data_IF_857956615034
#
_entry.id   IF_857956615034
#
_cell.length_a   1.000
_cell.length_b   1.000
_cell.length_c   1.000
_cell.angle_alpha   90.00
_cell.angle_beta   90.00
_cell.angle_gamma   90.00
#
_symmetry.space_group_name_H-M   'P 1'
#
loop_
_entity.id
_entity.type
_entity.pdbx_description
1 polymer ?
#
# COMPACT_ATOMS: atom_id res chain seq x y z
N UNK A 1 -30.37 37.23 4.76
CA UNK A 1 -30.04 35.83 5.45
C UNK A 1 -29.88 34.96 4.65
N UNK A 2 -29.13 34.39 3.61
CA UNK A 2 -29.39 33.04 3.10
C UNK A 2 -28.73 31.46 4.01
N UNK A 3 -29.72 31.29 4.59
CA UNK A 3 -29.64 30.17 5.07
C UNK A 3 -29.37 29.22 4.43
N UNK A 4 -28.53 28.75 3.98
CA UNK A 4 -27.75 27.55 3.16
C UNK A 4 -28.12 26.55 4.04
N UNK A 5 -29.49 25.68 4.27
CA UNK A 5 -29.81 24.45 4.41
C UNK A 5 -28.75 23.40 3.77
N UNK A 6 -27.87 23.31 4.82
CA UNK A 6 -27.37 22.02 4.93
C UNK A 6 -28.02 20.77 4.81
N UNK A 7 -28.31 19.77 3.98
CA UNK A 7 -29.18 19.21 3.84
C UNK A 7 -28.03 17.95 3.83
N UNK A 8 -27.98 17.79 5.10
CA UNK A 8 -26.84 16.31 5.69
C UNK A 8 -27.35 14.79 5.04
N UNK A 9 -26.07 15.20 3.67
CA UNK A 9 -26.24 14.07 3.11
C UNK A 9 -26.26 12.77 3.39
N UNK A 10 -27.06 11.59 3.48
CA UNK A 10 -27.13 10.33 4.19
C UNK A 10 -26.12 9.66 3.71
N UNK A 11 -25.32 9.06 5.05
CA UNK A 11 -24.27 7.96 5.04
C UNK A 11 -24.56 7.63 3.96
N UNK A 12 -23.21 6.67 3.40
CA UNK A 12 -23.38 5.48 2.81
C UNK A 12 -23.43 4.06 3.60
N UNK A 13 -24.48 3.18 3.42
CA UNK A 13 -24.32 1.74 3.73
C UNK A 13 -23.37 0.82 3.26
N UNK A 14 -22.35 0.22 3.93
CA UNK A 14 -21.41 0.25 3.53
C UNK A 14 -21.23 -1.55 3.94
N UNK A 15 -21.65 -2.52 3.31
CA UNK A 15 -21.02 -4.21 3.63
C UNK A 15 -19.96 -4.41 3.50
N UNK A 16 -19.05 -4.87 4.50
CA UNK A 16 -17.62 -4.84 4.08
C UNK A 16 -17.91 -6.41 4.62
N UNK A 17 -17.91 -7.55 3.53
CA UNK A 17 -17.50 -9.04 3.13
C UNK A 17 -16.33 -9.45 3.20
N UNK A 18 -15.87 -10.22 4.05
CA UNK A 18 -15.02 -10.91 4.61
C UNK A 18 -14.49 -12.05 4.65
N UNK A 19 -13.82 -13.17 4.67
CA UNK A 19 -13.41 -14.10 5.18
C UNK A 19 -12.26 -13.95 5.86
N UNK A 20 -12.18 -15.04 7.45
CA UNK A 20 -10.78 -14.33 8.43
C UNK A 20 -9.73 -15.18 7.74
N UNK A 21 -8.88 -14.13 7.28
CA UNK A 21 -7.38 -14.58 6.47
C UNK A 21 -6.26 -13.95 7.89
N UNK A 22 -4.94 -14.61 7.73
CA UNK A 22 -4.20 -13.96 8.66
C UNK A 22 -3.63 -12.20 8.41
N UNK A 23 -4.18 -11.93 7.13
CA UNK A 23 -3.94 -10.55 6.74
C UNK A 23 -4.81 -9.62 7.78
N UNK A 24 -6.32 -10.24 8.26
CA UNK A 24 -7.22 -9.46 9.21
C UNK A 24 -6.79 -9.83 10.59
N UNK A 25 -5.73 -10.70 10.65
CA UNK A 25 -5.77 -10.67 12.16
C UNK A 25 -4.55 -9.89 12.31
N UNK A 26 -4.05 -9.64 13.81
CA UNK A 26 -3.02 -8.93 14.24
C UNK A 26 -1.53 -9.83 14.56
N UNK A 27 -1.81 -11.09 13.74
CA UNK A 27 -0.83 -12.03 14.04
C UNK A 27 0.47 -12.02 12.64
N UNK A 28 0.43 -11.01 11.90
CA UNK A 28 1.11 -11.34 10.44
C UNK A 28 1.09 -9.86 10.07
N UNK A 29 2.62 -9.73 9.32
CA UNK A 29 3.01 -8.25 9.36
C UNK A 29 2.13 -7.75 8.18
N UNK A 30 1.18 -8.23 7.35
CA UNK A 30 0.15 -7.51 6.36
C UNK A 30 -0.87 -6.68 7.10
N UNK A 31 -0.81 -7.08 8.07
CA UNK A 31 -2.24 -6.82 8.96
C UNK A 31 -1.84 -4.95 9.02
N UNK A 32 -0.66 -4.49 8.90
CA UNK A 32 -0.66 -2.70 9.21
C UNK A 32 -1.40 -2.06 7.99
N UNK A 33 -0.99 -2.23 6.81
CA UNK A 33 -1.60 -2.25 5.75
C UNK A 33 -3.37 -2.15 5.79
N UNK A 34 -3.79 -3.15 5.80
CA UNK A 34 -5.21 -3.50 5.76
C UNK A 34 -6.02 -3.36 7.04
N UNK A 35 -5.44 -3.75 8.17
CA UNK A 35 -6.19 -3.51 9.79
C UNK A 35 -6.64 -2.07 9.70
N UNK A 36 -5.39 -1.51 9.75
CA UNK A 36 -5.27 -0.16 9.71
C UNK A 36 -6.16 0.76 8.62
N UNK A 37 -6.28 0.33 7.63
CA UNK A 37 -7.31 0.43 6.79
C UNK A 37 -8.61 0.37 6.99
N UNK A 38 -8.91 -0.65 7.76
CA UNK A 38 -10.33 -0.75 8.34
C UNK A 38 -10.48 0.04 9.45
N UNK A 39 -9.88 0.82 10.12
CA UNK A 39 -10.20 1.75 11.24
C UNK A 39 -10.34 3.11 10.37
N UNK A 40 -9.15 3.59 9.58
CA UNK A 40 -9.94 4.64 8.39
C UNK A 40 -11.08 4.38 7.90
N UNK A 41 -11.56 3.58 7.48
CA UNK A 41 -12.75 3.32 6.93
C UNK A 41 -14.46 3.12 8.66
N UNK A 42 -14.18 2.84 9.29
CA UNK A 42 -14.37 3.40 10.75
C UNK A 42 -14.62 4.83 11.10
N UNK A 43 -14.06 5.51 11.40
CA UNK A 43 -13.50 6.58 11.33
C UNK A 43 -14.08 8.00 10.09
N UNK A 44 -14.35 7.15 9.33
CA UNK A 44 -14.90 8.06 8.32
C UNK A 44 -16.50 8.55 8.47
N UNK A 45 -16.44 9.76 8.09
CA UNK A 45 -18.35 10.45 8.81
C UNK A 45 -19.33 10.05 7.63
N UNK A 46 -18.69 9.71 6.14
CA UNK A 46 -19.37 9.89 4.99
C UNK A 46 -20.15 8.83 5.02
N UNK A 47 -19.84 7.49 5.75
CA UNK A 47 -19.75 6.04 5.22
C UNK A 47 -20.42 5.53 6.90
N UNK A 48 -21.71 4.66 6.87
CA UNK A 48 -22.01 3.71 7.99
C UNK A 48 -21.71 1.98 7.32
N UNK A 49 -20.13 1.67 8.06
CA UNK A 49 -19.75 0.23 7.49
C UNK A 49 -19.72 -0.95 8.46
N UNK A 50 -20.59 -1.72 8.24
CA UNK A 50 -20.74 -2.82 9.06
C UNK A 50 -19.50 -4.13 8.62
N UNK A 51 -18.76 -4.52 9.14
CA UNK A 51 -17.63 -5.62 9.10
C UNK A 51 -18.44 -6.91 9.16
N UNK A 52 -18.82 -7.77 8.05
CA UNK A 52 -19.61 -8.88 7.94
C UNK A 52 -18.61 -9.98 7.84
N UNK A 53 -17.97 -10.77 9.13
CA UNK A 53 -17.49 -12.09 8.94
C UNK A 53 -18.20 -13.25 8.29
N UNK A 54 -17.38 -13.81 7.42
CA UNK A 54 -18.23 -14.57 6.61
C UNK A 54 -17.32 -15.74 6.32
N UNK A 55 -18.04 -17.62 6.45
CA UNK A 55 -16.43 -18.63 6.90
C UNK A 55 -16.59 -18.57 4.98
N UNK A 56 -16.34 -20.02 4.24
CA UNK A 56 -16.18 -20.06 3.16
C UNK A 56 -17.70 -19.67 1.64
N UNK A 57 -18.74 -19.43 2.54
CA UNK A 57 -20.04 -19.16 1.80
C UNK A 57 -21.07 -18.42 2.16
N UNK A 58 -20.87 -16.86 1.51
CA UNK A 58 -22.06 -16.27 2.08
C UNK A 58 -23.18 -16.12 1.29
N UNK A 59 -24.48 -15.88 1.67
CA UNK A 59 -25.52 -15.61 0.98
C UNK A 59 -25.93 -14.21 1.14
N UNK A 60 -26.19 -13.47 0.25
CA UNK A 60 -26.20 -12.26 -0.55
C UNK A 60 -27.74 -11.91 -0.14
N UNK A 61 -28.34 -12.51 0.23
CA UNK A 61 -29.81 -11.90 0.33
C UNK A 61 -29.67 -11.09 2.15
N UNK A 62 -28.50 -11.83 2.59
CA UNK A 62 -28.97 -11.02 3.79
C UNK A 62 -28.50 -9.66 4.19
N UNK A 63 -27.95 -8.85 2.71
CA UNK A 63 -27.77 -7.30 3.11
C UNK A 63 -28.59 -6.88 2.20
N UNK A 64 -28.84 -6.94 0.84
CA UNK A 64 -29.59 -6.60 -0.21
C UNK A 64 -30.29 -5.10 0.41
N UNK A 65 -31.21 -5.02 1.55
CA UNK A 65 -31.78 -4.17 1.79
C UNK A 65 -31.73 -3.20 2.92
N UNK A 66 -30.28 -3.77 3.45
CA UNK A 66 -29.72 -2.69 4.34
C UNK A 66 -28.70 -2.25 4.30
N UNK A 67 -28.00 -2.65 3.24
CA UNK A 67 -26.46 -1.96 2.43
C UNK A 67 -26.91 -0.74 0.97
N UNK A 68 -25.90 -0.20 1.17
CA UNK A 68 -26.34 0.39 -0.78
C UNK A 68 -24.56 0.21 -1.64
N UNK A 69 -23.96 -0.51 -0.78
CA UNK A 69 -22.18 -1.18 -1.51
C UNK A 69 -21.79 -2.10 -0.56
N UNK A 70 -21.43 -2.96 -1.58
CA UNK A 70 -20.61 -4.41 -0.99
C UNK A 70 -18.87 -4.02 -1.47
N UNK A 71 -18.38 -3.90 -0.20
CA UNK A 71 -17.01 -3.94 -0.08
C UNK A 71 -16.16 -4.96 -0.26
N UNK A 72 -15.67 -5.49 -1.53
CA UNK A 72 -14.25 -6.96 -0.89
C UNK A 72 -13.43 -6.72 -0.49
N UNK A 73 -12.43 -7.34 0.29
CA UNK A 73 -10.92 -7.33 0.48
C UNK A 73 -10.52 -7.73 -0.97
N UNK A 74 -9.31 -7.91 -0.90
CA UNK A 74 -8.12 -8.42 -2.14
C UNK A 74 -8.68 -9.52 -2.64
N UNK A 75 -8.49 -9.17 -4.13
CA UNK A 75 -8.87 -10.41 -4.97
C UNK A 75 -7.41 -10.85 -4.92
N UNK A 76 -6.19 -10.61 -4.85
CA UNK A 76 -5.23 -11.68 -5.20
C UNK A 76 -4.35 -12.77 -4.12
N UNK A 77 -4.87 -14.09 -4.74
CA UNK A 77 -4.73 -14.87 -3.47
C UNK A 77 -3.18 -15.31 -3.21
N UNK A 78 -2.77 -14.88 -2.24
CA UNK A 78 -1.32 -15.87 -2.00
C UNK A 78 -1.47 -16.98 -0.93
N UNK A 79 -2.42 -18.02 -1.64
CA UNK A 79 -3.09 -19.33 -0.52
C UNK A 79 -4.08 -18.52 0.91
N UNK A 80 -4.21 -17.48 1.16
CA UNK A 80 -5.47 -17.11 2.02
C UNK A 80 -6.51 -16.20 1.14
N UNK A 81 -7.41 -16.46 0.74
CA UNK A 81 -8.35 -15.67 0.36
C UNK A 81 -9.08 -15.36 1.47
N UNK A 82 -8.86 -13.36 1.38
CA UNK A 82 -9.93 -12.94 2.55
C UNK A 82 -11.07 -12.90 1.53
N UNK A 83 -11.95 -13.10 1.39
CA UNK A 83 -13.20 -13.48 0.19
C UNK A 83 -13.85 -14.31 0.82
N UNK A 84 -15.36 -14.35 0.70
CA UNK A 84 -15.76 -15.90 0.99
C UNK A 84 -15.82 -16.58 -0.06
N UNK A 85 -15.29 -17.70 -0.67
CA UNK A 85 -15.07 -18.64 -1.59
C UNK A 85 -16.31 -18.71 -2.42
N UNK A 86 -17.79 -18.87 -2.24
CA UNK A 86 -19.00 -18.79 -2.35
C UNK A 86 -19.93 -17.94 -2.00
N UNK A 87 -20.31 -17.24 -3.04
CA UNK A 87 -21.55 -15.80 -2.94
C UNK A 87 -22.83 -16.68 -3.23
N UNK A 88 -23.84 -17.37 -2.64
CA UNK A 88 -24.86 -17.96 -3.21
C UNK A 88 -25.79 -16.67 -2.88
N UNK A 89 -27.05 -17.50 -4.14
CA UNK A 89 -27.85 -16.60 -4.69
C UNK A 89 -27.23 -14.71 -5.09
N UNK A 90 -26.07 -14.78 -5.96
CA UNK A 90 -25.27 -13.81 -6.28
C UNK A 90 -26.24 -13.27 -7.43
N UNK A 91 -26.98 -14.16 -8.00
CA UNK A 91 -28.20 -13.50 -9.30
C UNK A 91 -29.22 -12.60 -8.39
N UNK A 92 -29.40 -12.88 -7.38
CA UNK A 92 -30.04 -12.03 -6.51
C UNK A 92 -29.63 -10.40 -6.28
N UNK A 93 -28.04 -10.48 -6.20
CA UNK A 93 -27.86 -9.32 -5.54
C UNK A 93 -27.45 -7.58 -6.32
N UNK A 94 -28.48 -7.13 -5.83
CA UNK A 94 -28.66 -5.65 -6.52
C UNK A 94 -27.96 -4.42 -6.59
N UNK A 95 -26.82 -4.81 -5.55
CA UNK A 95 -25.69 -3.54 -4.77
C UNK A 95 -24.92 -3.76 -5.17
N UNK A 96 -24.22 -2.55 -5.50
CA UNK A 96 -22.85 -2.53 -6.60
C UNK A 96 -21.99 -3.14 -5.61
N UNK A 97 -21.18 -3.87 -5.92
CA UNK A 97 -19.53 -4.52 -5.64
C UNK A 97 -18.45 -3.60 -5.82
N UNK A 98 -17.43 -3.00 -5.16
CA UNK A 98 -16.30 -2.71 -5.45
C UNK A 98 -15.14 -3.62 -4.46
N UNK A 99 -14.43 -3.67 -5.26
CA UNK A 99 -13.50 -5.04 -4.75
C UNK A 99 -11.66 -4.05 -4.66
N UNK A 100 -11.17 -4.34 -3.59
CA UNK A 100 -9.63 -4.06 -3.42
C UNK A 100 -8.51 -5.18 -4.51
N UNK A 101 -7.86 -4.54 -5.39
CA UNK A 101 -6.68 -4.76 -6.05
C UNK A 101 -5.51 -5.13 -4.89
N UNK A 102 -5.40 -5.96 -4.65
CA UNK A 102 -3.62 -6.55 -4.32
C UNK A 102 -2.46 -6.18 -4.77
N UNK A 103 -1.49 -6.91 -5.38
CA UNK A 103 -0.80 -7.07 -6.38
C UNK A 103 -0.93 -7.37 -7.92
N UNK A 104 -1.04 -6.33 -8.25
CA UNK A 104 -1.59 -6.27 -9.69
C UNK A 104 -1.14 -7.64 -10.72
N UNK A 105 0.66 -8.12 -10.40
CA UNK A 105 1.19 -8.92 -11.37
C UNK A 105 0.47 -10.34 -10.90
N UNK A 106 -0.74 -10.66 -9.65
CA UNK A 106 -0.56 -11.83 -9.61
C UNK A 106 -1.99 -11.96 -10.02
N UNK A 107 -2.56 -11.14 -10.87
CA UNK A 107 -3.59 -11.84 -12.02
C UNK A 107 -3.84 -12.35 -12.89
N UNK A 108 -2.16 -12.77 -13.29
CA UNK A 108 -1.75 -13.97 -13.67
C UNK A 108 -1.74 -15.23 -13.00
N UNK A 109 -2.28 -15.36 -12.03
CA UNK A 109 -2.68 -16.64 -11.46
C UNK A 109 -3.80 -17.15 -11.16
N UNK A 110 -4.84 -16.05 -11.44
CA UNK A 110 -5.93 -16.54 -11.34
C UNK A 110 -6.35 -15.63 -12.94
N UNK A 111 -7.97 -15.63 -13.43
CA UNK A 111 -8.68 -14.94 -14.63
C UNK A 111 -9.31 -13.81 -13.86
N UNK A 112 -9.06 -12.60 -14.06
CA UNK A 112 -9.47 -11.77 -13.65
C UNK A 112 -11.14 -11.22 -14.14
N UNK A 113 -11.37 -11.87 -15.29
CA UNK A 113 -12.55 -11.70 -15.93
C UNK A 113 -13.94 -12.94 -15.19
N UNK A 114 -12.91 -14.15 -14.52
CA UNK A 114 -13.88 -15.29 -13.99
C UNK A 114 -14.06 -14.35 -12.51
N UNK A 115 -12.87 -13.86 -11.68
CA UNK A 115 -13.60 -13.42 -10.79
C UNK A 115 -14.09 -12.03 -10.14
N UNK A 116 -14.02 -11.40 -11.48
CA UNK A 116 -15.03 -10.39 -11.70
C UNK A 116 -16.75 -10.71 -11.92
N UNK A 117 -16.77 -11.83 -13.31
CA UNK A 117 -18.42 -12.35 -12.87
C UNK A 117 -18.74 -12.64 -11.33
N UNK A 118 -17.87 -13.53 -11.08
CA UNK A 118 -18.44 -14.70 -9.82
C UNK A 118 -18.89 -13.90 -8.64
N UNK A 119 -18.17 -12.73 -8.52
CA UNK A 119 -18.41 -11.75 -7.48
C UNK A 119 -19.53 -10.50 -7.96
N UNK A 120 -19.75 -10.77 -9.30
CA UNK A 120 -20.59 -8.97 -10.20
C UNK A 120 -19.74 -7.59 -9.57
N UNK A 121 -18.55 -7.41 -9.80
CA UNK A 121 -17.69 -6.36 -9.26
C UNK A 121 -17.98 -5.40 -10.36
N UNK A 122 -18.57 -3.99 -9.58
CA UNK A 122 -18.86 -2.97 -10.46
C UNK A 122 -17.39 -2.27 -10.87
N UNK A 123 -16.75 -2.54 -9.44
CA UNK A 123 -14.80 -1.08 -9.55
C UNK A 123 -14.26 -1.98 -8.78
N UNK A 124 -12.96 -1.73 -9.37
CA UNK A 124 -11.41 -2.13 -8.58
C UNK A 124 -11.33 -0.28 -8.20
N UNK A 125 -10.34 -0.68 -6.93
CA UNK A 125 -9.56 0.50 -6.14
C UNK A 125 -8.18 -0.68 -5.82
N UNK A 126 -7.07 0.52 -5.64
CA UNK A 126 -5.79 -0.01 -4.77
C UNK A 126 -4.94 0.84 -5.37
N UNK A 127 -3.41 0.47 -4.69
CA UNK A 127 -2.62 1.99 -4.44
C UNK A 127 -2.19 2.11 -5.67
N UNK A 128 -1.88 1.33 -6.36
CA UNK A 128 -0.95 1.67 -7.97
C UNK A 128 -1.72 2.34 -8.69
N UNK A 129 -0.51 2.85 -9.91
CA UNK A 129 -1.05 3.82 -10.71
C UNK A 129 -1.38 2.49 -11.90
N UNK A 130 -2.75 3.48 -12.27
CA UNK A 130 -3.67 3.08 -13.59
C UNK A 130 -3.06 2.32 -14.61
N UNK A 131 -2.38 2.76 -14.96
CA UNK A 131 -1.17 2.06 -16.05
C UNK A 131 -0.56 0.49 -15.64
N UNK A 132 -0.06 0.58 -14.17
CA UNK A 132 -0.03 -0.60 -13.78
C UNK A 132 -1.24 -1.72 -14.00
N UNK A 133 -2.14 -1.53 -12.83
CA UNK A 133 -3.20 -2.27 -13.16
C UNK A 133 -4.18 -2.69 -14.57
N UNK A 134 -4.00 -1.68 -15.60
CA UNK A 134 -4.05 -1.97 -16.65
C UNK A 134 -2.97 -2.66 -17.88
N UNK A 135 -1.87 -3.17 -17.26
CA UNK A 135 -1.31 -3.48 -17.93
C UNK A 135 -1.67 -5.45 -17.37
N UNK A 136 -2.30 -5.27 -16.68
CA UNK A 136 -2.71 -7.11 -15.87
C UNK A 136 -4.40 -7.09 -15.67
N UNK A 137 -5.23 -5.75 -16.03
CA UNK A 137 -6.52 -6.18 -15.73
C UNK A 137 -6.91 -5.73 -17.04
N UNK A 138 -7.91 -6.46 -17.76
CA UNK A 138 -8.94 -5.86 -18.82
C UNK A 138 -9.38 -3.88 -18.67
N UNK A 139 -9.18 -3.50 -19.97
CA UNK A 139 -9.27 -2.11 -19.78
C UNK A 139 -10.93 -1.69 -19.15
N UNK A 140 -12.24 -2.66 -19.66
CA UNK A 140 -13.00 -2.43 -19.73
C UNK A 140 -13.85 -1.93 -17.89
N UNK A 141 -12.86 -2.61 -17.53
CA UNK A 141 -12.78 -2.35 -15.60
C UNK A 141 -12.68 -1.33 -15.43
N UNK A 142 -13.47 -1.03 -14.45
CA UNK A 142 -13.55 0.64 -13.81
C UNK A 142 -12.43 0.59 -12.69
N UNK A 143 -11.25 1.56 -12.71
CA UNK A 143 -10.60 1.33 -11.58
C UNK A 143 -9.86 2.60 -10.66
N UNK A 144 -9.85 2.60 -10.19
CA UNK A 144 -9.61 3.86 -8.82
C UNK A 144 -8.12 3.98 -8.50
N UNK A 145 -7.86 4.89 -8.50
CA UNK A 145 -6.58 4.64 -7.78
C UNK A 145 -6.54 5.27 -6.53
N UNK A 146 -6.43 4.49 -5.24
CA UNK A 146 -6.89 5.14 -3.78
C UNK A 146 -5.32 4.35 -2.89
N UNK A 147 -4.71 5.56 -2.84
CA UNK A 147 -3.04 6.01 -2.20
C UNK A 147 -3.51 5.71 -0.05
N UNK A 148 -3.32 4.02 0.04
CA UNK A 148 -3.90 3.37 1.46
C UNK A 148 -2.52 2.73 2.06
N UNK A 149 -2.47 2.49 3.03
CA UNK A 149 -1.21 2.09 4.07
C UNK A 149 -0.16 2.48 5.26
N UNK A 150 -0.87 4.06 4.83
CA UNK A 150 -0.39 4.97 6.09
C UNK A 150 -1.82 5.05 6.98
N UNK A 151 -1.07 4.28 8.40
CA UNK A 151 -1.91 4.59 9.73
C UNK A 151 -1.38 5.83 10.23
N UNK A 152 -2.13 6.78 10.78
CA UNK A 152 -1.74 7.85 11.31
C UNK A 152 -1.10 7.60 12.52
N UNK A 153 -2.11 6.97 13.08
CA UNK A 153 -2.06 6.70 14.49
C UNK A 153 -0.62 6.27 14.97
N UNK A 154 0.05 5.59 13.99
CA UNK A 154 1.25 5.02 14.35
C UNK A 154 2.67 5.59 14.24
N UNK A 155 2.31 6.96 13.73
CA UNK A 155 3.10 8.06 13.61
C UNK A 155 2.73 9.35 13.68
N UNK A 156 2.23 9.16 15.33
CA UNK A 156 1.84 10.68 15.76
C UNK A 156 3.30 11.17 16.74
N UNK A 157 4.07 10.03 16.69
CA UNK A 157 5.31 10.79 17.65
C UNK A 157 6.01 10.28 17.43
N UNK A 158 7.87 10.81 17.06
CA UNK A 158 8.77 10.27 16.52
C UNK A 158 9.91 10.73 16.95
N UNK A 159 10.72 9.88 17.19
CA UNK A 159 12.32 10.14 17.75
C UNK A 159 12.93 11.38 16.98
N UNK A 160 13.64 12.53 18.13
CA UNK A 160 14.27 13.36 17.43
C UNK A 160 15.37 12.99 15.98
N UNK A 161 15.53 13.23 14.70
CA UNK A 161 16.65 13.05 13.84
C UNK A 161 17.65 12.78 14.19
N UNK A 162 18.32 14.04 14.81
CA UNK A 162 19.57 14.13 15.28
C UNK A 162 19.90 12.52 16.39
N UNK A 163 19.02 12.13 17.13
CA UNK A 163 19.26 10.88 18.31
C UNK A 163 19.43 9.47 17.37
N UNK A 164 19.19 9.65 16.54
CA UNK A 164 19.06 8.58 14.98
C UNK A 164 20.66 7.80 14.75
N UNK A 165 20.60 6.85 14.19
CA UNK A 165 21.60 6.40 13.50
C UNK A 165 22.22 7.66 12.24
N UNK A 166 22.87 7.97 11.92
CA UNK A 166 23.45 8.98 10.92
C UNK A 166 24.62 7.98 9.37
N UNK A 167 25.25 7.32 10.26
CA UNK A 167 26.50 7.20 9.40
C UNK A 167 25.96 5.59 8.59
N UNK A 168 24.70 5.23 8.71
CA UNK A 168 24.10 4.21 8.14
C UNK A 168 22.75 4.01 7.47
N UNK A 169 22.43 3.24 6.25
CA UNK A 169 21.51 3.59 5.76
C UNK A 169 20.27 2.56 5.65
N UNK A 170 18.73 2.25 6.25
CA UNK A 170 18.24 1.27 6.20
C UNK A 170 17.89 0.90 5.18
N UNK A 171 18.35 -0.29 4.82
CA UNK A 171 16.97 -0.87 3.64
C UNK A 171 16.43 -2.39 3.99
N UNK A 172 14.78 -2.35 4.13
CA UNK A 172 13.92 -2.97 4.84
C UNK A 172 13.48 -3.74 3.70
N UNK A 173 12.92 -4.97 3.37
CA UNK A 173 12.31 -5.72 2.83
C UNK A 173 12.95 -6.70 1.88
N UNK A 174 11.74 -7.29 0.75
CA UNK A 174 12.49 -8.07 0.01
C UNK A 174 13.44 -7.81 -0.68
N UNK A 175 14.40 -8.28 -1.21
CA UNK A 175 15.61 -8.24 -2.01
C UNK A 175 15.76 -9.75 -2.65
N UNK A 176 16.42 -9.68 -4.09
CA UNK A 176 16.79 -10.93 -5.06
C UNK A 176 17.83 -11.47 -4.52
N UNK A 177 17.92 -12.70 -4.10
CA UNK A 177 19.32 -13.30 -4.69
C UNK A 177 20.40 -12.86 -5.80
N UNK A 178 21.60 -12.49 -5.30
CA UNK A 178 22.56 -12.52 -6.46
C UNK A 178 23.15 -13.36 -7.07
N UNK A 179 23.65 -14.67 -6.16
CA UNK A 179 23.74 -15.63 -6.99
C UNK A 179 23.53 -16.52 -8.19
N UNK A 180 24.81 -16.72 -8.62
CA UNK A 180 24.34 -17.27 -10.03
C UNK A 180 23.44 -17.78 -10.11
N UNK A 181 23.14 -19.52 -9.85
CA UNK A 181 21.93 -20.47 -9.37
C UNK A 181 20.76 -20.26 -9.25
N UNK A 182 20.72 -19.08 -8.19
CA UNK A 182 19.55 -18.31 -7.99
C UNK A 182 18.73 -17.72 -8.89
N UNK A 183 19.44 -16.92 -9.54
CA UNK A 183 18.95 -16.19 -10.48
C UNK A 183 18.60 -16.57 -11.40
N UNK A 184 19.03 -17.84 -12.34
CA UNK A 184 19.14 -18.82 -13.26
C UNK A 184 18.17 -19.65 -12.94
N UNK A 185 17.58 -20.09 -11.43
CA UNK A 185 16.37 -20.51 -11.01
C UNK A 185 15.34 -19.97 -10.76
N UNK A 186 15.24 -18.51 -10.72
CA UNK A 186 14.21 -17.80 -10.61
C UNK A 186 13.67 -17.19 -12.37
N UNK A 187 14.82 -17.00 -12.94
CA UNK A 187 14.31 -16.43 -14.31
C UNK A 187 13.72 -17.95 -14.81
N UNK A 188 13.68 -18.61 -14.56
CA UNK A 188 13.25 -20.18 -15.39
C UNK A 188 11.76 -20.17 -14.57
N UNK A 189 11.79 -20.21 -13.65
CA UNK A 189 10.89 -20.67 -12.73
C UNK A 189 9.43 -20.05 -12.53
N UNK A 190 9.90 -18.03 -11.82
CA UNK A 190 9.16 -17.35 -11.53
C UNK A 190 8.56 -16.51 -12.37
N UNK A 191 8.93 -16.36 -13.75
CA UNK A 191 8.41 -15.34 -14.53
C UNK A 191 8.07 -14.13 -13.79
N UNK A 192 7.27 -13.13 -14.06
CA UNK A 192 7.41 -12.07 -13.47
C UNK A 192 6.79 -11.96 -11.80
N UNK A 193 7.11 -13.01 -11.07
CA UNK A 193 7.15 -12.80 -9.73
C UNK A 193 8.46 -12.93 -9.07
N UNK A 194 9.44 -12.86 -9.90
CA UNK A 194 11.01 -12.74 -9.66
C UNK A 194 11.36 -11.85 -8.90
N UNK A 195 11.98 -11.80 -8.11
CA UNK A 195 12.17 -10.93 -6.53
C UNK A 195 13.68 -9.69 -7.96
N UNK A 196 14.10 -9.86 -8.14
CA UNK A 196 14.60 -8.86 -8.96
C UNK A 196 14.09 -8.18 -10.06
N UNK A 197 13.01 -8.35 -11.00
CA UNK A 197 12.10 -7.81 -11.14
C UNK A 197 11.56 -6.41 -10.34
N UNK A 198 10.91 -6.90 -9.36
CA UNK A 198 10.44 -5.78 -8.34
C UNK A 198 11.18 -5.26 -7.36
N UNK A 199 12.16 -5.92 -6.85
CA UNK A 199 13.78 -4.85 -6.44
C UNK A 199 14.90 -5.07 -6.80
N UNK A 200 14.91 -4.63 -8.08
CA UNK A 200 16.40 -4.57 -8.64
C UNK A 200 17.24 -3.59 -7.54
N UNK A 201 16.75 -2.44 -7.78
CA UNK A 201 17.53 -1.38 -6.74
C UNK A 201 17.76 -1.06 -5.47
N UNK A 202 17.05 -2.05 -4.54
CA UNK A 202 16.80 -2.51 -3.65
C UNK A 202 17.88 -3.56 -3.13
N UNK A 203 17.75 -4.53 -4.32
CA UNK A 203 19.02 -5.58 -4.22
C UNK A 203 20.32 -4.96 -4.07
N UNK A 204 20.76 -3.86 -5.52
CA UNK A 204 22.07 -3.18 -5.42
C UNK A 204 22.39 -2.35 -4.16
N UNK A 205 21.48 -1.82 -3.86
CA UNK A 205 21.75 -0.99 -2.38
C UNK A 205 22.21 -1.66 -1.28
N UNK A 206 21.93 -3.11 -0.90
CA UNK A 206 22.48 -4.31 0.06
C UNK A 206 23.74 -4.74 -0.35
N UNK A 207 23.98 -3.97 -1.50
CA UNK A 207 26.08 -4.98 -1.27
C UNK A 207 26.63 -3.74 -0.58
N UNK A 208 26.24 -2.28 -0.51
CA UNK A 208 26.59 -1.28 0.09
C UNK A 208 26.96 -1.35 1.38
N UNK A 209 28.34 -1.01 1.97
CA UNK A 209 28.64 -1.83 3.52
C UNK A 209 28.53 -0.76 4.37
N UNK A 210 27.68 0.31 4.36
CA UNK A 210 27.13 1.52 4.93
C UNK A 210 25.80 1.31 4.98
N UNK A 211 24.94 0.13 4.35
CA UNK A 211 23.99 -0.33 4.30
C UNK A 211 23.17 -1.34 5.29
N UNK A 212 22.17 -0.97 5.73
CA UNK A 212 22.03 -1.95 7.09
C UNK A 212 20.70 -2.60 6.59
N UNK A 213 20.73 -4.11 6.26
CA UNK A 213 19.48 -4.73 6.04
C UNK A 213 18.55 -5.27 6.93
N UNK A 214 16.95 -5.41 7.06
CA UNK A 214 16.25 -6.34 7.67
C UNK A 214 16.01 -7.44 6.53
N UNK A 215 15.34 -8.10 6.62
CA UNK A 215 14.52 -9.00 6.01
C UNK A 215 13.19 -9.23 6.50
N UNK A 216 12.53 -8.79 5.38
CA UNK A 216 10.44 -8.19 5.82
C UNK A 216 9.71 -9.13 7.22
N UNK A 217 10.07 -10.81 7.06
CA UNK A 217 9.64 -11.82 7.14
C UNK A 217 10.03 -12.30 8.44
N UNK A 218 11.14 -12.07 9.00
CA UNK A 218 12.03 -12.62 10.11
C UNK A 218 12.50 -11.95 11.25
N UNK A 219 12.10 -10.51 11.16
CA UNK A 219 12.92 -10.32 12.23
C UNK A 219 11.58 -9.27 13.20
N UNK A 220 11.81 -8.93 14.48
CA UNK A 220 11.37 -8.44 15.73
C UNK A 220 10.16 -7.21 15.45
N UNK A 221 11.06 -6.49 14.09
CA UNK A 221 9.94 -5.27 13.82
C UNK A 221 9.13 -5.02 12.67
N UNK A 222 7.77 -6.29 13.17
CA UNK A 222 6.69 -6.51 12.04
C UNK A 222 5.52 -6.10 12.10
N UNK A 223 4.60 -5.56 11.57
CA UNK A 223 3.67 -4.87 11.70
C UNK A 223 3.94 -3.52 12.58
N UNK A 224 2.76 -3.44 13.37
CA UNK A 224 2.57 -1.79 13.89
C UNK A 224 4.27 -1.39 14.37
N UNK A 225 4.77 -2.48 14.39
CA UNK A 225 6.38 -2.13 15.32
C UNK A 225 7.24 -1.89 14.27
N UNK A 226 7.04 -1.57 12.80
CA UNK A 226 8.04 -1.41 11.90
C UNK A 226 8.42 -0.04 11.93
N UNK A 227 7.63 0.93 12.32
CA UNK A 227 7.93 2.36 12.95
C UNK A 227 9.14 2.20 13.92
N UNK A 228 8.84 1.45 14.61
CA UNK A 228 10.48 1.57 15.88
C UNK A 228 11.41 0.77 15.20
N UNK A 229 11.68 0.19 14.46
CA UNK A 229 12.69 0.62 13.65
C UNK A 229 13.41 1.48 12.65
N UNK A 230 12.52 1.77 11.82
CA UNK A 230 12.41 3.01 10.86
C UNK A 230 13.03 4.75 11.77
N UNK A 231 12.45 4.38 13.11
CA UNK A 231 13.14 5.50 13.86
C UNK A 231 14.24 5.12 14.50
N UNK A 232 15.19 4.11 14.03
CA UNK A 232 16.31 3.91 14.48
C UNK A 232 17.24 4.53 13.62
N UNK A 233 16.95 4.85 12.32
CA UNK A 233 18.02 5.91 11.68
C UNK A 233 17.60 6.75 11.20
N UNK A 234 18.23 8.05 10.76
CA UNK A 234 18.02 9.16 9.83
C UNK A 234 17.93 9.11 8.76
N UNK A 235 18.43 7.99 8.07
CA UNK A 235 17.97 7.42 6.22
C UNK A 235 17.45 6.36 5.93
N UNK A 236 16.51 6.34 5.08
CA UNK A 236 16.07 4.83 4.83
C UNK A 236 15.47 4.56 3.31
N UNK A 237 15.47 3.38 2.63
CA UNK A 237 15.41 3.50 1.39
C UNK A 237 14.05 2.73 0.89
N UNK A 238 13.35 3.64 -0.29
CA UNK A 238 12.37 3.41 -0.56
C UNK A 238 12.38 2.80 -1.90
N UNK A 239 12.64 1.39 -2.44
CA UNK A 239 12.81 1.51 -3.80
C UNK A 239 11.90 0.53 -4.21
N UNK A 240 11.03 0.34 -4.88
CA UNK A 240 10.69 -0.57 -6.04
C UNK A 240 10.44 -0.64 -7.21
N UNK A 241 11.20 -1.71 -8.21
CA UNK A 241 11.29 -1.30 -9.75
C UNK A 241 10.04 -1.40 -10.65
N UNK A 242 9.00 -1.71 -10.18
CA UNK A 242 7.54 -2.20 -10.92
C UNK A 242 6.57 -0.83 -10.34
N UNK A 243 6.55 -0.68 -9.20
CA UNK A 243 5.51 0.00 -8.46
C UNK A 243 5.43 0.51 -6.76
N UNK A 244 5.40 1.36 -6.46
CA UNK A 244 5.04 2.32 -5.48
C UNK A 244 4.52 1.18 -4.64
N UNK A 245 5.42 0.57 -2.79
CA UNK A 245 4.43 0.42 -2.01
C UNK A 245 4.13 0.87 -1.00
N UNK A 246 3.76 0.77 0.27
CA UNK A 246 3.56 1.30 1.39
C UNK A 246 4.55 1.78 2.09
N UNK A 247 5.95 1.65 2.12
CA UNK A 247 7.40 1.91 2.20
C UNK A 247 7.63 3.16 1.70
N UNK A 248 6.70 3.84 0.57
CA UNK A 248 7.11 4.97 0.05
C UNK A 248 6.17 6.34 1.22
N UNK A 249 5.09 5.94 1.93
CA UNK A 249 4.47 6.13 2.86
C UNK A 249 5.27 6.09 4.25
N UNK A 250 5.02 5.01 4.73
CA UNK A 250 6.01 4.79 5.89
C UNK A 250 7.32 5.20 6.48
N UNK A 251 8.03 4.97 5.80
CA UNK A 251 9.66 5.59 5.53
C UNK A 251 9.41 6.98 5.95
N UNK A 252 9.15 8.39 5.26
CA UNK A 252 8.45 9.47 5.36
C UNK A 252 7.88 9.84 6.26
N UNK A 253 6.60 9.04 6.62
CA UNK A 253 6.30 9.71 7.97
C UNK A 253 6.27 8.98 9.64
N UNK A 254 7.38 8.19 9.49
CA UNK A 254 8.52 8.08 10.73
C UNK A 254 9.75 9.23 10.29
N UNK A 255 9.88 10.19 10.02
CA UNK A 255 10.46 11.28 9.96
C UNK A 255 12.10 10.42 9.32
N UNK A 256 12.20 9.76 8.98
CA UNK A 256 13.20 9.26 7.67
C UNK A 256 13.44 10.22 6.90
N UNK A 257 14.62 10.76 6.48
CA UNK A 257 15.28 11.03 4.56
C UNK A 257 14.75 10.24 4.28
N UNK A 258 14.18 9.65 3.39
CA UNK A 258 13.81 9.23 2.02
C UNK A 258 14.61 9.19 0.46
N UNK A 259 15.15 7.94 0.47
CA UNK A 259 16.01 7.71 -0.72
C UNK A 259 15.08 6.90 -1.19
N UNK A 260 14.28 7.78 -2.31
CA UNK A 260 13.18 6.89 -3.15
C UNK A 260 13.30 6.98 -4.32
N UNK A 261 13.06 5.35 -4.70
CA UNK A 261 13.11 5.19 -5.89
C UNK A 261 11.66 6.01 -7.04
N UNK A 262 11.81 7.06 -7.56
CA UNK A 262 10.87 7.77 -8.37
C UNK A 262 11.39 7.21 -10.22
N UNK A 263 10.95 6.59 -10.74
CA UNK A 263 11.38 6.39 -12.32
C UNK A 263 9.78 6.58 -13.43
N UNK A 264 10.32 6.90 -14.82
CA UNK A 264 9.39 6.04 -15.35
C UNK A 264 8.33 4.64 -14.96
N UNK A 265 9.35 3.90 -14.93
CA UNK A 265 8.72 2.45 -14.89
C UNK A 265 8.19 2.31 -13.67
N UNK A 266 8.15 2.69 -12.48
CA UNK A 266 7.36 2.16 -11.58
C UNK A 266 6.30 3.45 -11.26
N UNK A 267 5.86 4.18 -12.09
CA UNK A 267 5.41 5.58 -12.14
C UNK A 267 4.84 6.08 -10.66
N UNK A 268 6.03 6.01 -9.82
CA UNK A 268 6.25 6.39 -8.46
C UNK A 268 5.47 8.08 -8.72
N UNK A 269 6.12 8.73 -10.11
CA UNK A 269 5.40 10.32 -9.49
C UNK A 269 3.91 10.64 -9.44
N UNK A 270 3.09 10.34 -9.40
CA UNK A 270 1.76 9.76 -9.06
C UNK A 270 1.49 10.28 -7.63
N UNK A 271 2.46 9.74 -6.72
CA UNK A 271 2.25 9.88 -5.26
C UNK A 271 2.66 11.55 -4.82
N UNK A 272 3.26 12.12 -5.88
CA UNK A 272 3.41 13.78 -5.21
C UNK A 272 4.77 14.14 -4.88
N UNK A 273 5.88 13.04 -4.28
CA UNK A 273 6.77 13.89 -4.07
C UNK A 273 7.76 14.72 -5.17
N UNK A 274 8.23 15.34 -4.67
CA UNK A 274 9.76 16.00 -5.08
C UNK A 274 10.99 16.27 -4.82
N UNK A 275 11.76 15.82 -5.64
CA UNK A 275 13.44 15.61 -5.53
C UNK A 275 14.34 16.80 -4.98
N UNK A 276 15.18 16.17 -4.07
CA UNK A 276 15.58 17.54 -2.99
C UNK A 276 14.73 18.05 -2.44
N UNK A 277 13.67 18.06 -2.01
CA UNK A 277 12.48 18.71 -1.42
C UNK A 277 11.57 18.14 -0.13
N UNK A 278 11.20 16.78 -0.51
CA UNK A 278 10.42 16.15 0.75
C UNK A 278 10.99 14.72 0.38
N UNK A 279 12.19 14.17 -0.66
CA UNK A 279 12.55 13.08 -0.67
C UNK A 279 13.33 12.93 -1.61
N UNK A 280 14.94 12.42 -1.37
CA UNK A 280 15.52 12.36 -2.79
C UNK A 280 15.02 10.76 -3.42
N UNK A 281 15.57 11.50 -4.32
CA UNK A 281 15.26 10.63 -5.96
C UNK A 281 16.22 9.85 -5.91
N UNK A 282 16.53 8.60 -6.21
CA UNK A 282 17.43 7.27 -6.47
C UNK A 282 16.85 7.07 -7.87
N UNK A 283 17.85 6.25 -8.36
CA UNK A 283 17.53 5.30 -9.66
C UNK A 283 18.86 4.39 -9.88
N UNK A 284 18.90 3.99 -10.43
CA UNK A 284 20.08 2.50 -10.89
C UNK A 284 21.35 3.18 -11.21
N UNK A 285 21.48 4.01 -11.89
CA UNK A 285 22.39 5.43 -12.13
C UNK A 285 23.32 6.48 -10.89
N UNK A 286 22.32 6.76 -10.00
CA UNK A 286 22.78 7.91 -8.93
C UNK A 286 22.80 7.02 -7.59
N UNK A 287 21.80 6.20 -7.22
CA UNK A 287 21.83 6.07 -5.66
C UNK A 287 22.98 6.12 -5.15
N UNK A 288 24.64 5.46 -5.68
CA UNK A 288 25.49 5.51 -4.79
C UNK A 288 26.30 6.98 -4.74
N UNK A 289 26.32 7.94 -5.64
CA UNK A 289 26.26 9.29 -5.47
C UNK A 289 25.63 9.80 -4.55
N UNK A 290 24.29 9.49 -4.26
CA UNK A 290 23.29 10.51 -3.84
C UNK A 290 23.30 10.33 -2.20
N UNK A 291 23.85 8.64 -2.09
CA UNK A 291 23.69 7.96 -0.62
C UNK A 291 25.21 8.38 0.31
N UNK A 292 26.52 8.41 -0.77
CA UNK A 292 27.93 9.24 -0.78
C UNK A 292 27.45 10.75 -0.10
N UNK A 293 26.81 11.68 -0.97
CA UNK A 293 26.68 12.76 -0.67
C UNK A 293 25.85 12.96 0.76
N UNK A 294 25.23 12.01 1.38
CA UNK A 294 24.99 12.40 2.24
C UNK A 294 25.38 11.72 3.57
N UNK A 295 26.07 10.55 3.45
CA UNK A 295 26.93 9.89 4.43
C UNK A 295 28.75 11.09 4.38
N UNK A 296 28.68 11.57 3.35
CA UNK A 296 29.84 12.71 3.52
C UNK A 296 29.61 13.86 4.49
N UNK A 297 28.47 14.55 4.92
CA UNK A 297 27.64 15.59 5.50
C UNK A 297 26.69 14.84 6.42
N UNK A 298 26.94 14.20 7.25
CA UNK A 298 25.77 14.00 7.68
C UNK A 298 24.57 14.38 9.33
N UNK A 299 25.52 15.48 9.33
CA UNK A 299 24.89 16.64 10.06
C UNK A 299 24.70 17.81 9.14
N UNK A 300 24.78 17.88 8.03
CA UNK A 300 23.99 18.79 7.29
C UNK A 300 22.68 19.28 7.82
N UNK A 301 22.01 20.32 8.13
CA UNK A 301 20.43 20.46 8.23
C UNK A 301 19.86 20.57 7.17
N UNK A 302 20.17 20.25 5.48
CA UNK A 302 19.41 20.07 4.88
C UNK A 302 18.64 19.06 4.69
N UNK A 303 19.21 17.80 5.85
CA UNK A 303 18.92 16.11 5.31
C UNK A 303 17.90 16.20 6.59
N UNK A 304 17.48 16.81 7.39
CA UNK A 304 16.26 17.20 8.40
C UNK A 304 15.32 17.97 8.04
N UNK A 305 15.42 19.16 7.12
CA UNK A 305 14.15 20.02 6.27
C UNK A 305 13.91 18.79 5.63
N UNK A 306 14.56 18.09 4.43
CA UNK A 306 14.22 17.39 3.61
C UNK A 306 13.22 16.15 4.05
N UNK A 307 14.00 15.72 5.07
CA UNK A 307 12.94 14.31 6.34
C UNK A 307 11.70 15.08 6.59
N UNK A 308 11.67 15.97 7.53
CA UNK A 308 10.27 16.87 7.69
C UNK A 308 9.29 17.48 6.73
N UNK A 309 9.58 17.83 6.26
CA UNK A 309 9.46 18.10 4.61
C UNK A 309 8.40 16.68 3.92
N UNK A 310 9.07 15.71 4.35
CA UNK A 310 8.90 14.42 3.07
C UNK A 310 7.49 13.86 4.32
N UNK A 311 7.76 14.09 6.03
CA UNK A 311 6.62 13.46 6.93
C UNK A 311 5.41 14.58 7.19
N UNK A 312 5.92 15.55 6.72
CA UNK A 312 4.74 16.83 6.86
C UNK A 312 3.53 16.45 5.80
N UNK A 313 4.00 16.19 4.11
CA UNK A 313 3.56 15.61 3.02
C UNK A 313 2.91 14.51 2.95
N UNK A 314 3.53 13.08 3.25
CA UNK A 314 2.52 12.21 3.62
C UNK A 314 1.53 12.11 4.71
N UNK A 315 2.37 13.00 6.06
CA UNK A 315 0.89 13.17 7.45
C UNK A 315 -0.07 13.88 6.66
N UNK A 316 -0.35 15.13 5.57
CA UNK A 316 -1.42 15.39 5.38
C UNK A 316 -1.82 15.71 4.29
N UNK A 317 -1.42 14.18 3.49
CA UNK A 317 -2.14 14.06 2.13
C UNK A 317 -2.54 12.60 1.86
N UNK A 318 -1.65 11.45 2.41
CA UNK A 318 -1.13 10.30 2.06
C UNK A 318 -1.74 9.15 3.15
N UNK A 319 -2.14 9.47 3.80
CA UNK A 319 -2.84 8.78 5.07
C UNK A 319 -4.33 7.94 4.59
N UNK A 320 -4.48 6.79 5.45
CA UNK A 320 -5.50 5.86 5.38
C UNK A 320 -6.77 6.70 4.98
N UNK A 321 -6.76 8.27 6.27
CA UNK A 321 -8.07 8.69 6.20
C UNK A 321 -8.33 9.72 4.87
N UNK A 322 -7.63 10.01 4.14
CA UNK A 322 -7.65 10.30 2.97
C UNK A 322 -7.99 9.17 1.58
N UNK A 323 -7.26 7.75 2.39
CA UNK A 323 -7.56 7.15 0.96
C UNK A 323 -9.25 6.47 1.50
N UNK A 324 -9.70 6.80 2.46
CA UNK A 324 -10.72 6.29 2.69
C UNK A 324 -12.04 7.98 1.64
N UNK A 325 -11.60 8.55 1.76
CA UNK A 325 -11.94 9.97 1.11
C UNK A 325 -12.44 9.82 -0.17
N UNK A 326 -11.35 9.44 -0.64
CA UNK A 326 -11.21 9.06 -2.29
C UNK A 326 -11.84 7.72 -2.80
N UNK A 327 -12.00 6.36 -1.79
CA UNK A 327 -12.68 5.50 -1.90
C UNK A 327 -14.38 6.35 -1.60
N UNK A 328 -14.55 6.59 -0.71
CA UNK A 328 -16.09 6.80 -1.20
C UNK A 328 -16.46 8.19 -1.99
N UNK A 329 -15.54 8.85 -2.32
CA UNK A 329 -15.98 9.56 -4.11
C UNK A 329 -16.29 8.40 -4.99
N UNK A 330 -15.37 7.25 -5.38
CA UNK A 330 -15.65 5.78 -5.82
C UNK A 330 -17.42 5.36 -5.58
N UNK A 331 -17.67 4.96 -4.06
CA UNK A 331 -18.73 4.82 -3.64
C UNK A 331 -19.93 5.24 -4.32
N UNK A 332 -19.70 7.15 -4.46
CA UNK A 332 -20.33 8.17 -4.41
C UNK A 332 -20.95 7.93 -6.21
N UNK A 333 -20.51 7.60 -6.88
CA UNK A 333 -20.64 7.09 -8.70
C UNK A 333 -21.46 6.07 -8.78
N UNK A 334 -21.60 5.19 -7.68
CA UNK A 334 -23.02 4.20 -7.70
C UNK A 334 -24.36 4.46 -6.94
N UNK A 335 -24.40 5.24 -6.05
CA UNK A 335 -25.46 5.65 -5.23
C UNK A 335 -26.35 6.59 -5.06
#
# INVERSE_FOLDING_TARGET
TIIKNYIMKRKIRVAFVYHPCKSLTNTYHFTTGYNFFMNALKRNKQIDISFIKSENIFDVKTINKNFDIVLLYENANTGDTCVPETFTNIEKLELPVISKVGDPQRAKEFSPEKYHEKYKINAYFGLTHEDIFYKYYPKKFKYKVVIYGLEPTLFQTVSPFNSRKSAKILNSGAVASLKLRNRLFCKLTKGDSDPMIHYKLRTLCNKLPYVDYTSPLEHEYRGDKYTQLLQKYRASIAATTTYPTMKYLEIPASGCLTFMEITKNNRGSYLGFEDEKNAIFINEKNYQEKFESYLSDVDNPKWEEIANSGREYVMNNLTNDHAVNSLVELMEEFV
#
